data_IF_729563539792
#
_entry.id   IF_729563539792
#
_cell.length_a   1.000
_cell.length_b   1.000
_cell.length_c   1.000
_cell.angle_alpha   90.00
_cell.angle_beta   90.00
_cell.angle_gamma   90.00
#
_symmetry.space_group_name_H-M   'P 1'
#
loop_
_entity.id
_entity.type
_entity.pdbx_description
1 polymer ?
#
# COMPACT_ATOMS: atom_id res chain seq x y z
N UNK A 1 40.63 -22.22 3.34
CA UNK A 1 40.44 -20.27 2.62
C UNK A 1 39.21 -19.93 3.55
N UNK A 2 40.01 -18.79 4.84
CA UNK A 2 39.24 -18.72 6.06
C UNK A 2 38.48 -17.88 5.40
N UNK A 3 36.82 -18.05 5.48
CA UNK A 3 36.05 -17.17 4.97
C UNK A 3 35.74 -16.19 6.20
N UNK A 4 36.03 -15.79 7.10
CA UNK A 4 35.75 -15.08 8.39
C UNK A 4 36.34 -13.63 7.68
N UNK A 5 36.93 -13.12 6.87
CA UNK A 5 37.52 -11.79 6.83
C UNK A 5 36.55 -11.45 5.29
N UNK A 6 35.94 -11.90 4.43
CA UNK A 6 34.93 -11.53 3.56
C UNK A 6 33.09 -11.88 3.87
N UNK A 7 32.97 -12.31 4.96
CA UNK A 7 31.65 -12.20 5.66
C UNK A 7 31.31 -10.84 6.34
N UNK A 8 32.19 -10.32 6.96
CA UNK A 8 32.07 -9.21 7.51
C UNK A 8 32.22 -7.38 6.17
N UNK A 9 32.84 -7.86 5.35
CA UNK A 9 32.26 -6.77 4.27
C UNK A 9 30.96 -7.23 3.63
N UNK A 10 30.64 -8.39 3.16
CA UNK A 10 29.37 -8.65 2.66
C UNK A 10 27.88 -8.35 2.98
N UNK A 11 28.54 -8.91 4.76
CA UNK A 11 27.07 -7.83 5.74
C UNK A 11 27.09 -6.85 5.56
N UNK A 12 28.04 -5.79 6.02
CA UNK A 12 28.19 -4.48 5.57
C UNK A 12 27.63 -4.11 4.49
N UNK A 13 28.00 -4.34 3.00
CA UNK A 13 27.17 -4.19 1.88
C UNK A 13 25.61 -4.67 1.87
N UNK A 14 25.23 -5.66 2.54
CA UNK A 14 24.13 -5.87 2.65
C UNK A 14 23.36 -5.12 3.07
N UNK A 15 24.02 -5.12 4.60
CA UNK A 15 23.34 -3.73 5.97
C UNK A 15 23.60 -2.88 5.14
N UNK A 16 23.84 -2.18 4.53
CA UNK A 16 23.81 -1.11 3.38
C UNK A 16 23.05 -0.90 2.87
N UNK A 17 23.11 -1.55 2.10
CA UNK A 17 21.88 -2.10 0.61
C UNK A 17 20.38 -1.89 1.45
N UNK A 18 20.47 -2.69 2.59
CA UNK A 18 18.79 -3.07 2.74
C UNK A 18 18.62 -1.28 3.35
N UNK A 19 19.78 -0.11 4.23
CA UNK A 19 19.02 0.75 4.91
C UNK A 19 19.31 1.97 3.34
N UNK A 20 19.87 1.58 2.50
CA UNK A 20 19.63 2.36 1.17
C UNK A 20 17.95 2.18 0.61
N UNK A 21 17.77 0.75 0.70
CA UNK A 21 15.96 0.54 -0.04
C UNK A 21 15.04 1.26 0.91
N UNK A 22 15.46 1.69 2.21
CA UNK A 22 14.82 2.15 3.22
C UNK A 22 14.72 3.72 3.37
N UNK A 23 15.60 4.42 2.31
CA UNK A 23 15.58 5.42 1.88
C UNK A 23 14.76 6.27 0.75
N UNK A 24 13.87 7.23 0.08
CA UNK A 24 13.64 7.66 -0.58
C UNK A 24 14.22 7.26 -1.94
N UNK A 25 15.49 7.39 -1.99
CA UNK A 25 16.16 6.69 -3.91
C UNK A 25 15.94 5.09 -3.67
N UNK A 26 15.55 4.40 -2.49
CA UNK A 26 15.31 3.50 -3.06
C UNK A 26 14.23 2.74 -3.28
N UNK A 27 13.10 3.17 -2.00
CA UNK A 27 11.77 3.41 -2.32
C UNK A 27 11.33 3.69 -3.95
N UNK A 28 11.82 4.95 -4.33
CA UNK A 28 11.32 5.05 -5.73
C UNK A 28 12.38 4.03 -7.03
N UNK A 29 13.54 3.64 -6.98
CA UNK A 29 13.48 1.98 -7.30
C UNK A 29 12.72 1.10 -7.43
N UNK A 30 12.40 1.02 -5.87
CA UNK A 30 11.79 -0.40 -5.46
C UNK A 30 10.20 -0.14 -6.75
N UNK A 31 9.45 1.60 -6.56
CA UNK A 31 8.46 1.49 -7.22
C UNK A 31 8.52 1.14 -8.71
N UNK A 32 9.21 1.93 -9.52
CA UNK A 32 9.95 1.95 -10.43
C UNK A 32 10.45 0.52 -11.35
N UNK A 33 10.64 -0.43 -10.34
CA UNK A 33 11.16 -2.10 -10.99
C UNK A 33 9.55 -2.38 -10.67
N UNK A 34 8.23 -2.59 -9.77
CA UNK A 34 7.44 -3.20 -9.68
C UNK A 34 6.10 -2.22 -10.78
N UNK A 35 6.60 -1.11 -11.20
CA UNK A 35 5.78 -0.26 -12.63
C UNK A 35 6.91 -0.95 -13.74
N UNK A 36 7.41 -1.19 -13.83
CA UNK A 36 8.18 -1.75 -14.91
C UNK A 36 8.11 -2.51 -16.16
N UNK A 37 7.08 -3.34 -15.41
CA UNK A 37 6.04 -4.59 -16.36
C UNK A 37 5.03 -3.89 -16.96
N UNK A 38 4.97 -4.25 -18.44
CA UNK A 38 3.57 -4.10 -18.39
C UNK A 38 2.58 -5.07 -18.46
N UNK A 39 1.31 -4.09 -17.60
CA UNK A 39 0.19 -5.71 -16.66
C UNK A 39 -0.55 -5.94 -18.33
N UNK A 40 -0.58 -7.59 -17.58
CA UNK A 40 -1.45 -8.05 -18.46
C UNK A 40 -0.70 -8.77 -19.61
N UNK A 41 0.58 -8.96 -19.56
CA UNK A 41 1.54 -9.56 -20.26
C UNK A 41 1.99 -10.79 -19.76
N UNK A 42 2.12 -10.96 -18.46
CA UNK A 42 2.39 -12.19 -17.30
C UNK A 42 1.56 -11.62 -16.58
N UNK A 43 0.67 -12.94 -16.09
CA UNK A 43 -0.35 -12.54 -14.90
C UNK A 43 0.61 -12.89 -13.21
N UNK A 44 1.44 -14.15 -13.38
CA UNK A 44 2.32 -14.71 -12.36
C UNK A 44 3.05 -13.15 -11.95
N UNK A 45 3.94 -12.39 -13.27
CA UNK A 45 4.54 -11.12 -12.89
C UNK A 45 3.78 -9.81 -12.10
N UNK A 46 2.71 -9.52 -12.62
CA UNK A 46 1.15 -8.74 -12.48
C UNK A 46 1.15 -9.20 -11.05
N UNK A 47 0.74 -10.28 -10.56
CA UNK A 47 0.82 -10.32 -8.73
C UNK A 47 1.55 -10.31 -8.29
N UNK A 48 2.85 -10.11 -8.69
CA UNK A 48 4.03 -10.33 -7.79
C UNK A 48 4.64 -8.63 -7.59
N UNK A 49 3.97 -8.28 -8.39
CA UNK A 49 4.44 -6.67 -8.87
C UNK A 49 3.35 -5.69 -7.65
N UNK A 50 2.03 -6.78 -8.34
CA UNK A 50 1.02 -5.95 -7.13
C UNK A 50 1.23 -5.51 -5.94
N UNK A 51 1.42 -7.19 -5.33
CA UNK A 51 2.25 -7.68 -3.81
C UNK A 51 3.23 -6.57 -3.36
N UNK A 52 4.05 -6.38 -4.28
CA UNK A 52 5.41 -5.39 -4.31
C UNK A 52 4.80 -4.10 -3.81
N UNK A 53 4.11 -3.62 -4.68
CA UNK A 53 3.89 -2.05 -4.56
C UNK A 53 3.07 -2.16 -2.95
N UNK A 54 1.78 -3.23 -3.04
CA UNK A 54 0.98 -3.19 -1.90
C UNK A 54 2.29 -3.12 -0.15
N UNK A 55 3.07 -4.03 -0.74
CA UNK A 55 4.00 -4.15 0.60
C UNK A 55 4.61 -2.99 0.88
N UNK A 56 5.19 -2.25 -0.67
CA UNK A 56 5.77 -1.32 -0.29
C UNK A 56 5.13 0.13 -0.01
N UNK A 57 3.75 0.12 0.15
CA UNK A 57 2.44 0.95 0.13
C UNK A 57 2.59 0.77 1.62
N UNK A 58 2.37 -0.37 1.98
CA UNK A 58 2.42 -1.19 3.80
C UNK A 58 3.45 -0.13 4.47
N UNK A 59 4.88 -0.51 3.79
CA UNK A 59 6.00 -0.16 4.42
C UNK A 59 5.98 1.35 4.45
N UNK A 60 6.09 1.96 3.81
CA UNK A 60 5.63 3.90 3.71
C UNK A 60 4.70 3.96 4.98
N UNK A 61 3.79 2.83 5.11
CA UNK A 61 2.39 3.71 6.26
C UNK A 61 3.29 3.34 7.14
N UNK A 62 4.12 2.07 7.53
CA UNK A 62 4.93 2.49 8.70
C UNK A 62 6.08 3.28 8.91
N UNK A 63 6.39 3.63 7.86
CA UNK A 63 7.42 5.52 7.95
C UNK A 63 6.59 6.61 7.99
N UNK A 64 5.45 6.46 7.95
CA UNK A 64 4.91 7.48 8.33
C UNK A 64 4.60 8.59 6.95
N UNK A 65 5.20 8.32 5.92
CA UNK A 65 4.94 8.59 4.65
C UNK A 65 3.73 8.78 3.68
N UNK A 66 2.92 9.28 4.38
CA UNK A 66 1.19 9.06 3.95
C UNK A 66 1.22 9.72 2.50
N UNK A 67 1.44 10.56 2.13
CA UNK A 67 0.89 11.04 0.43
C UNK A 67 1.84 9.98 -0.18
N UNK A 68 3.00 9.53 -0.15
CA UNK A 68 3.93 8.57 -0.49
C UNK A 68 3.21 7.17 -0.90
N UNK A 69 2.95 6.55 0.31
CA UNK A 69 2.18 5.32 0.49
C UNK A 69 0.50 5.56 -0.17
N UNK A 70 0.18 6.84 0.17
CA UNK A 70 -1.07 6.78 -0.87
C UNK A 70 -0.68 6.49 -2.76
N UNK A 71 0.18 7.15 -2.93
CA UNK A 71 0.56 7.19 -4.70
C UNK A 71 0.73 6.09 -4.75
N UNK A 72 1.94 4.79 -4.46
CA UNK A 72 2.18 3.71 -4.34
C UNK A 72 0.65 3.29 -4.22
N UNK A 73 0.08 3.22 -3.51
CA UNK A 73 -1.43 2.36 -3.74
C UNK A 73 -2.61 2.55 -4.81
N UNK A 74 -2.65 3.90 -4.82
CA UNK A 74 -3.39 4.61 -5.95
C UNK A 74 -2.86 4.02 -7.43
N UNK A 75 -1.50 3.53 -7.57
CA UNK A 75 -1.01 3.51 -8.70
C UNK A 75 -0.68 1.71 -9.03
N UNK A 76 -1.37 1.07 -7.75
CA UNK A 76 -1.47 -0.09 -7.95
C UNK A 76 -2.83 -0.63 -8.22
N UNK A 77 -4.03 0.11 -7.62
CA UNK A 77 -5.56 0.57 -8.36
C UNK A 77 -5.36 0.54 -9.65
N UNK A 78 -4.82 1.38 -9.54
CA UNK A 78 -5.32 2.11 -11.19
C UNK A 78 -4.84 0.78 -12.06
N UNK A 79 -3.27 0.27 -11.99
CA UNK A 79 -3.06 -0.88 -12.52
C UNK A 79 -3.48 -2.07 -12.78
N UNK A 80 -3.84 -2.55 -11.51
CA UNK A 80 -3.95 -3.87 -11.95
C UNK A 80 -5.83 -3.87 -11.73
N UNK A 81 -6.40 -2.87 -11.17
CA UNK A 81 -7.99 -2.33 -10.97
C UNK A 81 -8.14 -3.79 -10.01
N UNK A 82 -9.95 -4.09 -10.41
CA UNK A 82 -10.43 -5.24 -8.88
C UNK A 82 -10.07 -6.55 -9.72
N UNK A 83 -9.34 -7.04 -10.81
CA UNK A 83 -8.59 -8.05 -10.88
C UNK A 83 -7.17 -8.28 -9.50
N UNK A 84 -6.98 -7.04 -9.46
CA UNK A 84 -6.00 -7.43 -8.34
C UNK A 84 -6.07 -7.94 -7.28
N UNK A 85 -5.17 -9.00 -6.57
CA UNK A 85 -5.57 -9.64 -5.01
C UNK A 85 -5.36 -8.72 -3.93
N UNK A 86 -4.86 -7.44 -4.38
CA UNK A 86 -4.97 -6.77 -2.65
C UNK A 86 -5.66 -5.15 -3.45
N UNK A 87 -6.32 -5.36 -4.31
CA UNK A 87 -7.36 -4.50 -4.38
C UNK A 87 -8.20 -3.94 -3.54
N UNK A 88 -9.20 -3.89 -2.81
CA UNK A 88 -9.84 -4.01 -1.65
C UNK A 88 -9.17 -3.41 -0.25
N UNK A 89 -8.11 -4.59 -0.03
CA UNK A 89 -6.84 -3.89 0.92
C UNK A 89 -6.21 -2.59 1.06
N UNK A 90 -5.94 -2.64 -0.69
CA UNK A 90 -4.90 -1.60 -0.76
C UNK A 90 -5.96 0.27 -0.43
N UNK A 91 -7.54 -0.23 -1.32
CA UNK A 91 -8.43 1.19 -1.00
C UNK A 91 -8.65 1.24 0.77
N UNK A 92 -8.76 -0.18 1.38
CA UNK A 92 -8.80 -0.04 2.92
C UNK A 92 -7.57 0.78 3.60
N UNK A 93 -6.45 0.86 3.01
CA UNK A 93 -5.05 1.33 3.76
C UNK A 93 -4.98 3.06 3.09
N UNK A 94 -5.71 3.20 1.79
CA UNK A 94 -5.83 4.38 1.48
C UNK A 94 -6.74 5.68 2.60
N UNK A 95 -7.37 4.75 2.94
CA UNK A 95 -8.64 5.51 4.33
C UNK A 95 -7.27 5.73 5.27
N UNK A 96 -6.77 4.74 5.65
CA UNK A 96 -5.64 5.68 6.70
C UNK A 96 -4.56 6.60 6.20
N UNK A 97 -4.18 6.20 5.05
CA UNK A 97 -3.09 7.43 4.51
C UNK A 97 -4.27 9.06 4.30
N UNK A 98 -5.33 8.79 3.92
CA UNK A 98 -6.14 10.38 3.87
C UNK A 98 -6.63 10.88 5.45
N UNK A 99 -6.61 9.80 6.11
CA UNK A 99 -6.72 10.37 7.77
C UNK A 99 -5.79 11.24 7.92
N UNK A 100 -4.71 10.24 7.63
CA UNK A 100 -3.35 11.45 8.36
C UNK A 100 -2.97 12.17 7.80
N UNK A 101 -3.41 12.48 6.44
CA UNK A 101 -3.07 13.78 5.61
C UNK A 101 -3.98 14.48 5.81
N UNK A 102 -5.30 14.35 6.69
CA UNK A 102 -6.39 15.18 7.11
C UNK A 102 -7.09 15.44 5.83
N UNK A 103 -6.94 14.34 5.18
CA UNK A 103 -8.28 14.65 3.83
C UNK A 103 -9.35 13.40 4.16
N UNK A 104 -10.38 13.84 5.41
CA UNK A 104 -11.01 13.08 5.70
C UNK A 104 -12.67 12.59 4.54
N UNK A 105 -12.27 13.81 3.65
CA UNK A 105 -13.66 13.97 2.35
C UNK A 105 -13.40 12.56 2.16
N UNK A 106 -11.93 11.58 1.22
CA UNK A 106 -11.56 11.38 0.40
C UNK A 106 -11.61 10.16 1.59
N UNK A 107 -11.49 9.92 2.85
CA UNK A 107 -11.47 8.60 3.91
C UNK A 107 -12.56 8.29 3.74
N UNK A 108 -13.69 8.79 3.97
CA UNK A 108 -14.74 8.90 4.16
C UNK A 108 -15.45 8.26 2.89
N UNK A 109 -15.06 8.72 1.48
CA UNK A 109 -15.74 8.38 0.08
C UNK A 109 -14.88 6.72 -0.11
N UNK A 110 -13.74 6.70 0.36
CA UNK A 110 -13.05 5.60 0.61
C UNK A 110 -14.25 4.21 1.23
N UNK A 111 -14.67 5.06 2.58
CA UNK A 111 -15.26 3.89 3.24
C UNK A 111 -16.33 3.98 3.12
N UNK A 112 -17.14 4.24 2.43
CA UNK A 112 -18.85 4.37 1.82
C UNK A 112 -18.65 3.63 0.36
N UNK A 113 -17.49 3.50 -0.74
CA UNK A 113 -16.89 2.39 -1.31
C UNK A 113 -16.73 1.21 -0.94
N UNK A 114 -16.07 1.44 -0.19
CA UNK A 114 -15.96 -0.21 0.63
C UNK A 114 -17.20 -0.82 1.02
N UNK A 115 -18.55 -0.08 1.75
CA UNK A 115 -19.47 -0.30 2.07
C UNK A 115 -19.85 -1.10 0.98
N UNK A 116 -20.21 0.10 0.57
CA UNK A 116 -21.08 -0.17 -1.21
C UNK A 116 -20.76 -1.46 -1.46
N UNK A 117 -19.79 -1.90 -1.73
CA UNK A 117 -19.13 -2.80 -2.76
C UNK A 117 -19.26 -4.39 -1.72
N UNK A 118 -19.60 -4.12 -0.11
CA UNK A 118 -19.38 -5.13 0.98
C UNK A 118 -18.04 -6.08 0.81
N UNK A 119 -17.13 -5.15 0.95
CA UNK A 119 -15.64 -5.45 0.06
C UNK A 119 -14.85 -6.71 1.05
N UNK A 120 -15.17 -6.57 2.70
CA UNK A 120 -15.09 -7.66 3.11
C UNK A 120 -15.51 -9.23 2.67
N UNK A 121 -16.48 -9.09 1.89
CA UNK A 121 -16.79 -10.73 1.29
C UNK A 121 -15.71 -11.12 0.08
N UNK A 122 -15.05 -9.59 -0.27
CA UNK A 122 -14.04 -10.29 -1.41
C UNK A 122 -12.47 -10.53 -0.39
N UNK A 123 -12.48 -9.68 0.21
CA UNK A 123 -11.00 -9.59 1.24
C UNK A 123 -11.40 -9.66 2.77
N UNK A 124 -10.88 -10.08 3.47
CA UNK A 124 -11.52 -10.63 5.03
C UNK A 124 -10.43 -9.86 5.49
N UNK A 125 -9.10 -9.22 5.00
CA UNK A 125 -8.54 -8.39 5.46
C UNK A 125 -9.00 -6.78 5.88
N UNK A 126 -10.32 -6.80 5.12
CA UNK A 126 -11.02 -5.42 4.98
C UNK A 126 -12.12 -5.54 6.62
N UNK A 127 -12.47 -4.57 7.21
CA UNK A 127 -13.59 -4.84 8.02
C UNK A 127 -14.57 -4.98 7.65
N UNK A 128 -15.64 -5.80 8.48
CA UNK A 128 -17.04 -6.12 8.15
C UNK A 128 -17.68 -4.45 8.01
N UNK A 129 -18.60 -4.26 7.23
CA UNK A 129 -19.60 -3.23 6.77
C UNK A 129 -20.27 -2.45 7.63
N UNK A 130 -20.63 -3.03 8.70
CA UNK A 130 -21.00 -2.60 10.40
C UNK A 130 -19.44 -1.66 10.73
N UNK A 131 -18.47 -2.20 10.83
CA UNK A 131 -17.58 -1.48 11.69
C UNK A 131 -17.28 -0.38 10.47
N UNK A 132 -16.80 -0.68 9.23
CA UNK A 132 -16.91 0.46 8.04
C UNK A 132 -18.10 1.63 8.43
N UNK A 133 -19.33 1.27 8.59
CA UNK A 133 -20.04 2.32 8.57
C UNK A 133 -20.21 3.32 9.53
N UNK A 134 -19.80 2.48 10.91
CA UNK A 134 -19.64 3.45 11.83
C UNK A 134 -18.14 4.31 11.94
N UNK A 135 -17.35 3.40 11.52
CA UNK A 135 -16.30 4.54 11.16
C UNK A 135 -16.13 5.81 10.33
N UNK A 136 -17.17 5.44 9.19
CA UNK A 136 -17.73 6.38 8.46
C UNK A 136 -18.09 7.78 9.11
N UNK A 137 -19.24 7.27 9.59
CA UNK A 137 -20.75 7.79 10.23
C UNK A 137 -19.56 9.15 11.16
N UNK A 138 -18.54 8.18 12.31
CA UNK A 138 -17.74 8.99 13.02
C UNK A 138 -16.85 9.98 12.32
N UNK A 139 -16.48 9.65 10.77
CA UNK A 139 -15.80 10.50 10.29
C UNK A 139 -16.30 11.79 9.84
N UNK A 140 -17.58 11.67 9.50
CA UNK A 140 -18.64 12.39 8.82
C UNK A 140 -19.26 13.53 9.98
N UNK A 141 -19.63 12.84 11.52
CA UNK A 141 -20.00 13.92 12.49
C UNK A 141 -18.81 14.54 12.95
N UNK A 142 -17.39 14.36 13.12
CA UNK A 142 -16.51 14.69 13.84
C UNK A 142 -15.77 15.70 12.83
N UNK A 143 -15.76 16.13 11.62
CA UNK A 143 -15.47 16.69 10.86
C UNK A 143 -16.46 17.30 9.44
N UNK A 144 -17.91 17.30 10.10
CA UNK A 144 -18.81 17.75 9.38
C UNK A 144 -18.93 17.64 7.86
N UNK A 145 -18.49 16.31 7.58
CA UNK A 145 -18.88 16.27 6.34
C UNK A 145 -19.81 15.99 5.28
N UNK A 146 -20.09 16.25 3.81
CA UNK A 146 -20.81 16.14 3.22
C UNK A 146 -20.92 14.40 2.84
#
# INVERSE_FOLDING_TARGET
MDLSGLKWPAIILVVIGVIWLLSSGGVSWMEQNFTKATPGVDAARDKTDEAGLTRLGGYLLTLWRYEHAARVMEAAIARYGMNGPNYWYNHYRLVKCYEKMEDYQRAYNVLMQLVAASAHQYDKRVPENDNLSLRASKLKELHELR
#
